data_IF_354790296993
#
_entry.id   IF_354790296993
#
_cell.length_a   1.000
_cell.length_b   1.000
_cell.length_c   1.000
_cell.angle_alpha   90.00
_cell.angle_beta   90.00
_cell.angle_gamma   90.00
#
_symmetry.space_group_name_H-M   'P 1'
#
loop_
_entity.id
_entity.type
_entity.pdbx_description
1 polymer ?
#
# COMPACT_ATOMS: atom_id res chain seq x y z
N UNK A 1 -28.25 -19.01 -69.85
CA UNK A 1 -27.51 -17.66 -68.65
C UNK A 1 -27.91 -18.58 -67.41
N UNK A 2 -26.73 -19.49 -67.69
CA UNK A 2 -26.78 -19.80 -66.13
C UNK A 2 -25.81 -18.80 -64.88
N UNK A 3 -26.18 -18.08 -63.65
CA UNK A 3 -26.27 -17.08 -62.84
C UNK A 3 -25.01 -18.16 -62.15
N UNK A 4 -23.40 -18.10 -61.85
CA UNK A 4 -22.69 -18.58 -60.80
C UNK A 4 -22.88 -17.76 -59.39
N UNK A 5 -23.11 -18.86 -58.65
CA UNK A 5 -22.97 -18.05 -57.06
C UNK A 5 -21.93 -17.48 -56.47
N UNK A 6 -21.71 -16.38 -56.58
CA UNK A 6 -20.49 -15.83 -55.80
C UNK A 6 -20.15 -16.37 -54.36
N UNK A 7 -18.92 -16.69 -54.04
CA UNK A 7 -18.02 -17.56 -52.63
C UNK A 7 -18.33 -16.39 -52.11
N UNK A 8 -18.57 -16.16 -50.90
CA UNK A 8 -17.71 -14.94 -50.12
C UNK A 8 -16.25 -15.37 -49.58
N UNK A 9 -15.88 -14.05 -49.70
CA UNK A 9 -14.00 -14.56 -49.43
C UNK A 9 -14.17 -14.71 -47.40
N UNK A 10 -13.26 -15.60 -47.22
CA UNK A 10 -12.82 -16.11 -46.40
C UNK A 10 -12.15 -15.00 -45.58
N UNK A 11 -12.71 -14.16 -44.43
CA UNK A 11 -12.04 -13.44 -43.79
C UNK A 11 -10.77 -14.26 -43.02
N UNK A 12 -9.73 -13.73 -42.90
CA UNK A 12 -8.49 -14.40 -42.66
C UNK A 12 -8.21 -14.15 -40.97
N UNK A 13 -8.18 -15.40 -40.52
CA UNK A 13 -8.75 -16.16 -38.81
C UNK A 13 -7.23 -15.67 -38.13
N UNK A 14 -7.37 -14.66 -37.08
CA UNK A 14 -6.20 -14.35 -36.24
C UNK A 14 -5.30 -15.65 -36.32
N UNK A 15 -4.14 -15.49 -36.78
CA UNK A 15 -3.25 -16.69 -36.33
C UNK A 15 -2.99 -16.84 -34.56
N UNK A 16 -3.65 -18.14 -34.37
CA UNK A 16 -3.36 -18.53 -32.50
C UNK A 16 -1.84 -19.21 -33.02
N UNK A 17 -0.77 -18.60 -32.21
CA UNK A 17 0.33 -19.05 -31.96
C UNK A 17 0.18 -20.82 -31.80
N UNK A 18 -0.03 -21.44 -31.80
CA UNK A 18 0.19 -22.68 -31.68
C UNK A 18 1.46 -23.03 -31.39
N UNK A 19 2.09 -22.66 -30.50
CA UNK A 19 3.19 -23.64 -30.04
C UNK A 19 3.23 -25.14 -30.31
N UNK A 20 3.75 -25.41 -31.34
CA UNK A 20 3.75 -27.34 -31.53
C UNK A 20 4.98 -27.37 -30.87
N UNK A 21 4.74 -27.69 -29.63
CA UNK A 21 6.02 -28.43 -28.57
C UNK A 21 6.23 -29.48 -29.32
N UNK A 22 7.38 -29.85 -30.65
CA UNK A 22 7.70 -31.24 -31.10
C UNK A 22 8.63 -31.61 -29.43
N UNK A 23 7.89 -32.59 -28.71
CA UNK A 23 8.58 -33.13 -27.90
C UNK A 23 9.23 -34.25 -28.73
N UNK A 24 11.08 -33.97 -28.40
CA UNK A 24 11.83 -34.93 -28.76
C UNK A 24 12.37 -35.64 -27.52
N UNK A 25 11.89 -37.44 -27.48
CA UNK A 25 11.99 -38.02 -26.58
C UNK A 25 13.58 -38.60 -26.25
N UNK A 26 14.48 -37.76 -26.74
CA UNK A 26 16.00 -37.70 -26.23
C UNK A 26 16.87 -36.50 -26.12
N UNK A 27 15.64 -35.65 -25.63
CA UNK A 27 16.32 -34.40 -24.99
C UNK A 27 15.63 -34.02 -24.00
N UNK A 28 16.56 -34.05 -22.70
CA UNK A 28 16.30 -33.75 -21.22
C UNK A 28 15.60 -32.03 -21.46
N UNK A 29 14.28 -31.73 -21.41
CA UNK A 29 13.69 -30.98 -21.25
C UNK A 29 14.62 -30.44 -20.16
N UNK A 30 15.47 -29.18 -20.91
CA UNK A 30 16.31 -28.09 -20.14
C UNK A 30 15.25 -27.08 -19.48
N UNK A 31 14.09 -27.05 -18.46
CA UNK A 31 13.20 -26.15 -17.63
C UNK A 31 14.52 -25.31 -17.80
N UNK A 32 13.99 -24.21 -18.78
CA UNK A 32 14.63 -22.62 -18.38
C UNK A 32 14.45 -22.23 -17.54
N UNK A 33 14.68 -22.52 -16.27
CA UNK A 33 14.39 -21.54 -15.11
C UNK A 33 14.95 -20.47 -14.89
N UNK A 34 14.44 -19.19 -14.95
CA UNK A 34 14.07 -17.62 -14.93
C UNK A 34 16.11 -17.82 -13.88
N UNK A 35 16.86 -17.25 -14.23
CA UNK A 35 17.83 -16.88 -13.65
C UNK A 35 17.90 -16.70 -11.99
N UNK A 36 17.65 -17.90 -11.10
CA UNK A 36 17.76 -17.56 -9.59
C UNK A 36 18.69 -16.82 -9.29
N UNK A 37 18.14 -15.24 -9.10
CA UNK A 37 19.17 -14.61 -8.49
C UNK A 37 19.68 -14.72 -6.74
N UNK A 38 20.62 -15.61 -7.07
CA UNK A 38 21.69 -15.86 -5.77
C UNK A 38 21.94 -14.42 -4.67
N UNK A 39 20.48 -14.36 -4.33
CA UNK A 39 20.33 -13.55 -3.10
C UNK A 39 21.73 -13.61 -2.05
N UNK A 40 22.75 -12.91 -2.06
CA UNK A 40 23.61 -13.37 -0.77
C UNK A 40 22.97 -13.50 0.34
N UNK A 41 22.91 -14.26 1.34
CA UNK A 41 22.19 -15.07 2.68
C UNK A 41 22.27 -13.33 3.55
N UNK A 42 23.54 -12.72 3.29
CA UNK A 42 23.15 -11.34 3.99
C UNK A 42 21.93 -10.22 3.27
N UNK A 43 21.66 -9.95 2.14
CA UNK A 43 20.78 -9.75 1.12
C UNK A 43 19.30 -10.27 1.84
N UNK A 44 19.19 -11.60 2.06
CA UNK A 44 17.59 -11.66 2.42
C UNK A 44 17.81 -11.39 4.01
N UNK A 45 18.77 -11.95 4.75
CA UNK A 45 18.45 -11.58 6.04
C UNK A 45 17.91 -10.13 5.73
N UNK A 46 18.75 -9.10 5.33
CA UNK A 46 19.10 -7.71 5.42
C UNK A 46 17.58 -7.64 5.24
N UNK A 47 16.53 -7.87 4.07
CA UNK A 47 15.26 -7.67 3.52
C UNK A 47 14.43 -8.17 4.82
N UNK A 48 14.71 -9.39 5.38
CA UNK A 48 13.54 -9.92 6.68
C UNK A 48 13.74 -8.62 7.57
N UNK A 49 15.03 -8.14 7.83
CA UNK A 49 14.86 -7.12 9.21
C UNK A 49 14.26 -6.03 9.17
N UNK A 50 14.69 -5.62 7.65
CA UNK A 50 14.11 -4.41 7.12
C UNK A 50 12.90 -4.49 7.15
N UNK A 51 11.94 -5.46 6.91
CA UNK A 51 10.64 -5.56 6.54
C UNK A 51 10.09 -5.87 7.58
N UNK A 52 10.28 -6.38 8.97
CA UNK A 52 10.33 -6.40 10.38
C UNK A 52 10.51 -5.32 11.30
N UNK A 53 11.48 -4.30 11.03
CA UNK A 53 11.23 -3.18 11.32
C UNK A 53 10.36 -2.54 10.73
N UNK A 54 10.19 -2.31 9.05
CA UNK A 54 9.10 -1.15 9.01
C UNK A 54 7.40 -1.74 9.95
N UNK A 55 7.08 -3.25 9.43
CA UNK A 55 6.08 -3.94 10.71
C UNK A 55 6.19 -3.15 11.95
N UNK A 56 6.97 -3.30 12.88
CA UNK A 56 7.06 -2.85 13.81
C UNK A 56 6.73 -1.47 14.33
N UNK A 57 7.55 -0.48 13.37
CA UNK A 57 6.80 0.77 13.40
C UNK A 57 5.66 1.19 13.29
N UNK A 58 5.16 0.55 12.26
CA UNK A 58 3.62 0.79 11.89
C UNK A 58 2.82 0.30 13.07
N UNK A 59 3.34 -0.60 13.86
CA UNK A 59 2.50 -1.22 14.98
C UNK A 59 3.01 -0.46 16.46
N UNK A 60 4.35 -0.17 16.52
CA UNK A 60 4.60 0.96 17.28
C UNK A 60 3.53 2.36 17.24
N UNK A 61 3.46 3.00 15.72
CA UNK A 61 3.10 4.01 15.74
C UNK A 61 1.26 3.93 16.21
N UNK A 62 0.30 2.76 15.58
CA UNK A 62 -1.05 2.98 15.97
C UNK A 62 -0.74 2.50 17.91
N UNK A 63 0.36 1.75 18.29
CA UNK A 63 0.33 2.07 20.34
C UNK A 63 0.67 3.07 20.56
N UNK A 64 0.96 4.10 19.92
CA UNK A 64 1.49 5.11 20.65
C UNK A 64 0.51 6.17 21.10
N UNK A 65 -0.34 6.26 20.16
CA UNK A 65 -1.90 6.95 20.09
C UNK A 65 -2.80 6.38 21.52
N UNK A 66 -2.48 5.81 21.79
CA UNK A 66 -3.07 5.11 23.14
C UNK A 66 -2.25 6.20 24.39
N UNK A 67 -0.71 5.50 24.13
CA UNK A 67 -0.26 6.72 26.01
C UNK A 67 -1.01 8.28 25.62
N UNK A 68 -1.03 8.34 23.99
CA UNK A 68 -0.76 9.73 24.07
C UNK A 68 -1.91 10.49 24.60
N UNK A 69 -3.66 9.63 24.53
CA UNK A 69 -4.62 9.99 24.82
C UNK A 69 -4.65 9.63 26.53
N UNK A 70 -3.76 9.17 27.03
CA UNK A 70 -3.95 8.99 28.55
C UNK A 70 -3.36 9.98 29.11
N UNK A 71 -2.63 10.86 28.62
CA UNK A 71 -1.43 12.01 28.84
C UNK A 71 -2.65 13.18 28.75
N UNK A 72 -2.88 13.21 27.41
CA UNK A 72 -3.70 14.11 27.60
C UNK A 72 -5.15 14.23 28.21
N UNK A 73 -5.11 12.95 28.30
CA UNK A 73 -6.47 13.12 29.41
C UNK A 73 -6.17 13.67 30.67
N UNK A 74 -5.20 13.71 31.25
CA UNK A 74 -4.91 13.87 32.13
C UNK A 74 -4.31 15.80 32.53
N UNK A 75 -4.16 15.82 31.42
CA UNK A 75 -3.98 17.07 30.76
C UNK A 75 -4.94 18.13 30.31
N UNK A 76 -5.81 17.72 30.01
CA UNK A 76 -7.02 18.43 29.18
C UNK A 76 -8.55 17.44 29.84
N UNK A 77 -8.50 17.81 30.56
CA UNK A 77 -9.76 16.58 30.82
C UNK A 77 -10.94 17.14 30.42
N UNK A 78 -11.27 18.20 30.42
CA UNK A 78 -12.20 18.65 29.94
C UNK A 78 -12.62 18.78 27.90
N UNK A 79 -11.02 18.86 27.62
CA UNK A 79 -11.26 18.72 26.42
C UNK A 79 -11.14 17.65 25.42
N UNK A 80 -10.42 16.63 26.33
CA UNK A 80 -10.25 15.34 25.59
C UNK A 80 -11.78 14.64 26.24
N UNK A 81 -12.34 14.57 25.37
CA UNK A 81 -13.66 13.88 25.77
C UNK A 81 -13.45 12.64 24.56
N UNK A 82 -14.44 11.90 25.53
CA UNK A 82 -14.63 10.04 25.33
C UNK A 82 -14.52 10.31 23.55
N UNK A 83 -16.01 11.21 23.06
CA UNK A 83 -15.92 11.29 21.34
C UNK A 83 -14.63 12.51 21.06
N UNK A 84 -14.01 12.81 21.33
CA UNK A 84 -12.76 13.32 20.70
C UNK A 84 -11.97 11.97 20.99
N UNK A 85 -11.42 11.44 21.77
CA UNK A 85 -10.36 10.21 21.93
C UNK A 85 -10.83 9.73 20.53
N UNK A 86 -12.21 9.03 20.45
CA UNK A 86 -13.06 7.71 20.14
C UNK A 86 -12.38 8.58 18.21
N UNK A 87 -12.64 9.69 17.79
CA UNK A 87 -12.34 10.52 16.48
C UNK A 87 -10.99 10.30 15.92
N UNK A 88 -9.64 10.51 17.08
CA UNK A 88 -8.51 10.58 16.75
C UNK A 88 -7.98 9.03 16.61
N UNK A 89 -8.50 7.96 17.25
CA UNK A 89 -8.45 6.79 17.14
C UNK A 89 -9.19 6.33 15.72
N UNK A 90 -10.33 7.24 15.61
CA UNK A 90 -10.64 6.44 14.32
C UNK A 90 -10.54 6.55 13.49
N UNK A 91 -9.73 8.03 13.46
CA UNK A 91 -9.37 8.52 12.09
C UNK A 91 -8.18 8.42 11.28
N UNK A 92 -7.19 7.82 12.30
CA UNK A 92 -6.28 6.66 12.00
C UNK A 92 -6.87 5.50 11.32
N UNK A 93 -7.93 4.81 11.54
CA UNK A 93 -7.66 3.70 11.41
C UNK A 93 -8.46 4.06 9.88
N UNK A 94 -9.85 5.11 9.44
CA UNK A 94 -10.54 5.19 8.56
C UNK A 94 -9.10 5.76 7.11
N UNK A 95 -8.22 6.41 7.75
CA UNK A 95 -7.26 6.93 6.88
C UNK A 95 -6.54 5.66 6.14
N UNK A 96 -6.09 4.39 6.90
CA UNK A 96 -5.46 3.32 6.58
C UNK A 96 -6.34 2.54 5.66
N UNK A 97 -7.83 2.47 5.46
CA UNK A 97 -9.01 1.58 4.80
C UNK A 97 -8.61 2.48 3.36
N UNK A 98 -9.04 3.65 3.63
CA UNK A 98 -8.92 4.74 2.18
C UNK A 98 -7.11 4.32 1.77
N UNK A 99 -6.46 4.49 2.15
CA UNK A 99 -5.05 4.12 2.17
C UNK A 99 -4.76 2.81 0.89
N UNK A 100 -4.67 1.67 1.96
CA UNK A 100 -5.24 0.46 1.78
C UNK A 100 -5.83 0.05 0.24
N UNK A 101 -7.08 1.21 -0.28
CA UNK A 101 -7.79 0.92 -1.22
C UNK A 101 -7.45 1.61 -2.63
N UNK A 102 -6.88 2.80 -2.24
CA UNK A 102 -5.71 4.20 -2.78
C UNK A 102 -4.97 3.69 -3.31
N UNK A 103 -3.68 3.14 -2.14
CA UNK A 103 -2.51 3.12 -2.56
C UNK A 103 -2.38 1.36 -3.93
N UNK A 104 -3.89 0.39 -3.28
CA UNK A 104 -3.60 -0.76 -4.44
C UNK A 104 -3.62 -0.40 -5.43
N UNK A 105 -4.76 0.71 -5.91
CA UNK A 105 -5.24 0.96 -7.02
C UNK A 105 -3.89 2.02 -7.77
N UNK A 106 -3.50 2.26 -7.30
CA UNK A 106 -1.77 3.44 -7.34
C UNK A 106 -0.58 2.34 -7.59
N UNK A 107 -0.67 1.42 -6.81
CA UNK A 107 0.33 0.28 -7.09
C UNK A 107 0.52 -0.36 -8.48
N UNK A 108 -1.02 -0.55 -8.89
CA UNK A 108 -0.92 -1.42 -10.07
C UNK A 108 -0.61 -0.76 -11.12
N UNK A 109 -0.66 0.74 -10.97
CA UNK A 109 -1.03 2.15 -12.33
C UNK A 109 0.44 2.23 -12.78
N UNK A 110 1.15 2.88 -11.22
CA UNK A 110 2.62 3.83 -11.31
C UNK A 110 3.80 2.65 -11.28
N UNK A 111 3.43 0.93 -10.57
CA UNK A 111 4.35 0.21 -9.99
C UNK A 111 4.64 0.41 -8.71
N UNK A 112 4.82 -0.54 -8.27
CA UNK A 112 5.68 -0.40 -6.86
C UNK A 112 6.48 -0.04 -5.54
N UNK A 113 7.72 0.42 -6.76
CA UNK A 113 8.08 1.16 -6.26
C UNK A 113 7.86 2.36 -6.34
N UNK A 114 7.32 3.28 -7.02
CA UNK A 114 6.95 4.28 -6.73
C UNK A 114 5.51 4.55 -5.76
N UNK A 115 4.88 3.44 -5.84
CA UNK A 115 3.60 3.03 -4.85
C UNK A 115 4.46 3.30 -3.05
N UNK A 116 5.50 2.43 -3.08
CA UNK A 116 5.96 2.32 -2.10
C UNK A 116 7.12 4.03 -1.46
N UNK A 117 7.28 4.52 -2.09
CA UNK A 117 7.90 6.34 -1.97
C UNK A 117 6.94 7.01 -1.60
N UNK A 118 5.49 6.91 -2.66
CA UNK A 118 4.39 7.52 -2.27
C UNK A 118 4.10 7.38 -1.13
N UNK A 119 3.79 6.19 -0.36
CA UNK A 119 2.67 6.65 0.83
C UNK A 119 4.50 6.42 2.20
N UNK A 120 5.24 6.17 2.07
CA UNK A 120 6.28 6.51 2.98
C UNK A 120 6.21 8.07 3.11
N UNK A 121 6.39 8.97 2.03
CA UNK A 121 6.36 9.98 2.03
C UNK A 121 5.20 10.85 2.54
N UNK A 122 3.82 10.10 2.47
CA UNK A 122 2.81 10.60 3.31
C UNK A 122 2.92 10.05 4.52
N UNK A 123 3.29 9.03 4.81
CA UNK A 123 3.41 8.96 6.27
C UNK A 123 4.35 9.56 7.05
N UNK A 124 5.31 10.12 7.04
CA UNK A 124 6.17 10.57 7.58
C UNK A 124 5.90 12.38 7.33
N UNK A 125 4.97 12.73 6.69
CA UNK A 125 4.79 14.41 6.18
C UNK A 125 3.41 13.98 7.74
N UNK A 126 2.40 13.09 7.68
CA UNK A 126 1.51 12.97 8.43
C UNK A 126 1.68 12.83 10.17
N UNK A 127 3.10 11.81 10.49
CA UNK A 127 3.80 12.55 11.66
C UNK A 127 3.93 13.34 11.56
N UNK A 128 4.88 13.81 11.04
CA UNK A 128 5.92 15.27 11.35
C UNK A 128 4.71 16.25 11.76
N UNK A 129 3.73 16.18 11.14
CA UNK A 129 2.51 17.53 11.31
C UNK A 129 1.57 16.51 12.68
N UNK A 130 1.93 15.61 13.01
CA UNK A 130 1.03 15.27 14.11
C UNK A 130 1.83 15.67 14.96
N UNK A 131 2.89 15.53 15.24
CA UNK A 131 3.74 15.94 16.17
C UNK A 131 4.20 17.52 16.58
N UNK A 132 4.06 18.26 15.34
CA UNK A 132 3.79 19.45 15.05
C UNK A 132 2.35 20.16 15.48
N UNK A 133 1.76 19.63 16.24
CA UNK A 133 0.31 19.78 16.13
C UNK A 133 -0.15 20.92 17.13
N UNK A 134 -0.22 21.98 17.07
CA UNK A 134 -0.49 22.71 18.16
C UNK A 134 -1.90 23.82 17.77
N UNK A 135 -2.32 24.69 18.45
CA UNK A 135 -3.40 25.22 18.14
C UNK A 135 -3.65 26.36 19.48
N UNK A 136 -3.92 28.07 18.62
CA UNK A 136 -3.98 28.46 19.98
C UNK A 136 -5.42 28.30 20.83
N UNK A 137 -6.45 27.42 20.07
CA UNK A 137 -7.25 26.89 21.15
C UNK A 137 -7.14 25.49 21.39
N UNK A 138 -7.60 25.31 22.16
CA UNK A 138 -7.63 23.38 22.61
C UNK A 138 -7.89 22.40 21.98
N UNK A 139 -9.35 23.04 20.90
CA UNK A 139 -9.77 22.28 20.30
C UNK A 139 -9.44 22.68 18.68
N UNK A 140 -8.70 23.84 18.33
CA UNK A 140 -8.07 23.57 17.07
C UNK A 140 -6.87 22.95 16.97
N UNK A 141 -6.22 22.16 18.40
CA UNK A 141 -5.21 21.13 18.40
C UNK A 141 -5.55 20.09 17.74
N UNK A 142 -6.79 19.89 18.66
CA UNK A 142 -7.40 18.60 18.76
C UNK A 142 -7.70 17.83 17.15
N UNK A 143 -8.22 19.13 16.34
CA UNK A 143 -8.81 19.09 14.86
C UNK A 143 -7.78 18.71 13.96
N UNK A 144 -6.40 19.55 14.54
CA UNK A 144 -5.21 19.47 13.48
C UNK A 144 -4.71 18.08 14.16
N UNK A 145 -4.20 17.46 15.27
CA UNK A 145 -4.07 15.95 15.44
C UNK A 145 -5.19 15.38 14.49
N UNK A 146 -6.31 15.61 14.76
CA UNK A 146 -7.22 14.30 13.64
C UNK A 146 -7.03 14.02 12.39
N UNK A 147 -6.65 15.36 11.75
CA UNK A 147 -6.43 15.72 10.37
C UNK A 147 -4.97 14.83 10.41
N UNK A 148 -4.18 15.12 11.25
CA UNK A 148 -2.69 14.79 10.82
C UNK A 148 -3.20 13.13 10.73
N UNK A 149 -3.52 12.28 11.78
CA UNK A 149 -3.29 11.56 12.28
C UNK A 149 -4.38 10.72 11.03
N UNK A 150 -5.42 11.08 10.60
CA UNK A 150 -5.82 10.82 9.18
C UNK A 150 -5.09 10.39 7.76
N UNK A 151 -4.20 11.52 7.69
CA UNK A 151 -3.55 11.38 6.45
C UNK A 151 -2.17 10.60 6.84
N UNK A 152 -1.52 10.52 8.62
CA UNK A 152 -1.11 9.43 8.90
C UNK A 152 -1.59 8.43 8.32
N UNK A 153 -2.25 7.74 8.68
CA UNK A 153 -3.42 6.61 8.43
C UNK A 153 -3.63 5.90 6.92
N UNK A 154 -3.50 7.46 5.96
CA UNK A 154 -3.71 6.73 4.74
C UNK A 154 -2.11 6.20 4.53
N UNK A 155 -0.99 6.99 4.34
CA UNK A 155 0.03 6.86 4.72
C UNK A 155 0.57 5.14 4.78
N UNK A 156 0.21 4.77 6.12
CA UNK A 156 0.37 3.45 6.43
C UNK A 156 -0.41 2.00 5.91
N UNK A 157 -1.49 2.49 5.19
CA UNK A 157 -2.44 1.68 4.60
C UNK A 157 -1.67 1.66 2.78
N UNK A 158 -0.65 2.46 2.71
CA UNK A 158 -0.40 1.84 1.18
C UNK A 158 1.19 0.52 1.21
#
# INVERSE_FOLDING_TARGET
MAVEPVTPAAQPQPQEKTSTVTVNPNQDVEVDNPPQRDYSRLSVVLMVVFSGLAIGSDGFNASIIGNIELIMGKIYPESLTTDVAARLSNAFMVGMIIGMLGFGYISDKLGRKTGAVLTTTILVVGIALSAGASGITENGMFWMLIIARGIAGVGAGG
#
